data_IF_740585132046
#
_entry.id   IF_740585132046
#
_cell.length_a   1.000
_cell.length_b   1.000
_cell.length_c   1.000
_cell.angle_alpha   90.00
_cell.angle_beta   90.00
_cell.angle_gamma   90.00
#
_symmetry.space_group_name_H-M   'P 1'
#
loop_
_entity.id
_entity.type
_entity.pdbx_description
1 polymer ?
#
# COMPACT_ATOMS: atom_id res chain seq x y z
N UNK A 1 -18.07 57.70 59.18
CA UNK A 1 -17.33 56.92 58.00
C UNK A 1 -18.68 56.72 57.14
N UNK A 2 -18.65 57.53 55.92
CA UNK A 2 -20.20 57.06 54.77
C UNK A 2 -19.46 56.50 53.90
N UNK A 3 -19.98 55.34 53.16
CA UNK A 3 -20.11 54.24 52.51
C UNK A 3 -20.12 54.95 51.18
N UNK A 4 -19.33 54.93 50.19
CA UNK A 4 -19.92 55.33 48.65
C UNK A 4 -19.83 54.33 48.14
N UNK A 5 -20.59 53.54 47.62
CA UNK A 5 -21.38 52.53 46.73
C UNK A 5 -20.90 53.48 45.13
N UNK A 6 -20.06 52.70 44.25
CA UNK A 6 -20.20 52.79 42.82
C UNK A 6 -20.91 51.74 42.60
N UNK A 7 -21.98 52.56 41.25
CA UNK A 7 -22.19 51.89 41.01
C UNK A 7 -21.46 51.32 39.29
N UNK A 8 -21.20 50.20 39.17
CA UNK A 8 -20.74 50.14 37.69
C UNK A 8 -21.50 49.66 36.92
N UNK A 9 -21.91 50.33 35.82
CA UNK A 9 -22.12 50.07 34.65
C UNK A 9 -22.01 49.10 33.89
N UNK A 10 -22.12 47.47 34.16
CA UNK A 10 -21.38 47.07 33.07
C UNK A 10 -22.29 46.89 31.75
N UNK A 11 -21.12 47.45 30.51
CA UNK A 11 -21.95 47.51 29.37
C UNK A 11 -21.66 46.25 28.81
N UNK A 12 -22.73 45.59 28.98
CA UNK A 12 -22.73 43.93 27.80
C UNK A 12 -22.48 44.24 26.12
N UNK A 13 -21.36 44.18 26.23
CA UNK A 13 -21.36 43.99 24.57
C UNK A 13 -21.39 42.96 24.19
N UNK A 14 -22.59 42.53 24.10
CA UNK A 14 -23.26 41.47 22.75
C UNK A 14 -22.52 41.81 21.28
N UNK A 15 -21.19 41.13 21.02
CA UNK A 15 -20.95 40.84 19.68
C UNK A 15 -21.54 39.76 18.89
N UNK A 16 -22.13 39.93 18.28
CA UNK A 16 -23.08 39.47 17.40
C UNK A 16 -21.91 38.90 17.20
N UNK A 17 -21.66 37.47 16.88
CA UNK A 17 -21.60 36.90 15.87
C UNK A 17 -22.20 36.93 14.24
N UNK A 18 -21.43 37.34 13.51
CA UNK A 18 -21.96 37.39 12.35
C UNK A 18 -21.97 36.28 11.55
N UNK A 19 -23.15 35.50 11.77
CA UNK A 19 -23.00 34.53 11.00
C UNK A 19 -23.41 34.86 9.73
N UNK A 20 -22.21 34.90 8.76
CA UNK A 20 -22.06 35.04 7.86
C UNK A 20 -23.38 33.87 7.05
N UNK A 21 -24.17 34.23 5.99
CA UNK A 21 -24.76 33.44 5.80
C UNK A 21 -24.20 32.66 4.32
N UNK A 22 -24.42 31.30 4.21
CA UNK A 22 -24.18 30.87 2.77
C UNK A 22 -24.49 31.17 1.63
N UNK A 23 -23.59 31.11 0.81
CA UNK A 23 -23.83 31.92 -0.51
C UNK A 23 -24.86 30.45 -1.05
N UNK A 24 -26.21 30.78 -1.37
CA UNK A 24 -27.03 29.99 -2.08
C UNK A 24 -27.19 29.78 -3.94
N UNK A 25 -27.40 28.87 -4.07
CA UNK A 25 -26.96 28.92 -5.55
C UNK A 25 -28.65 28.61 -5.82
N UNK A 26 -28.49 29.49 -7.09
CA UNK A 26 -30.03 29.74 -7.59
C UNK A 26 -30.56 29.06 -8.64
N UNK A 27 -29.29 28.69 -9.69
CA UNK A 27 -29.53 28.18 -11.02
C UNK A 27 -30.58 26.73 -11.02
N UNK A 28 -30.73 26.35 -12.04
CA UNK A 28 -30.88 25.04 -12.81
C UNK A 28 -29.12 23.91 -12.90
N UNK A 29 -28.92 25.16 -14.06
CA UNK A 29 -27.49 24.50 -14.49
C UNK A 29 -26.91 26.10 -14.79
N UNK A 30 -25.50 26.38 -14.39
CA UNK A 30 -24.84 27.17 -15.48
C UNK A 30 -23.21 27.32 -14.62
N UNK A 31 -22.78 28.12 -15.21
CA UNK A 31 -21.51 28.58 -15.06
C UNK A 31 -21.09 29.05 -12.79
N UNK A 32 -20.19 28.23 -12.19
CA UNK A 32 -19.35 29.14 -10.92
C UNK A 32 -19.66 30.03 -10.87
N UNK A 33 -18.63 30.89 -11.73
CA UNK A 33 -18.32 32.34 -11.92
C UNK A 33 -19.51 33.33 -12.81
N UNK A 34 -20.84 32.66 -12.60
CA UNK A 34 -22.21 33.78 -13.64
C UNK A 34 -22.98 33.78 -12.21
N UNK A 35 -23.85 34.87 -12.59
CA UNK A 35 -24.90 34.93 -11.76
C UNK A 35 -26.02 33.95 -11.33
N UNK A 36 -25.43 33.30 -10.94
CA UNK A 36 -26.62 31.94 -10.20
C UNK A 36 -25.97 31.32 -8.76
N UNK A 37 -26.00 32.94 -8.12
CA UNK A 37 -25.87 32.74 -6.55
C UNK A 37 -26.49 34.02 -6.27
N UNK A 38 -27.26 33.70 -5.06
CA UNK A 38 -28.29 34.79 -4.16
C UNK A 38 -27.14 36.05 -3.81
N UNK A 39 -26.06 35.75 -3.41
CA UNK A 39 -25.49 36.93 -2.50
C UNK A 39 -24.30 36.49 -3.33
N UNK A 40 -23.90 36.91 -4.80
CA UNK A 40 -22.72 36.67 -4.95
C UNK A 40 -21.89 35.48 -5.09
N UNK A 41 -21.26 35.35 -6.30
CA UNK A 41 -19.91 34.29 -6.57
C UNK A 41 -19.11 34.09 -5.05
N UNK A 42 -19.20 32.92 -4.42
CA UNK A 42 -18.56 32.43 -3.01
C UNK A 42 -17.20 32.70 -3.50
N UNK A 43 -16.51 33.19 -2.29
CA UNK A 43 -14.61 33.25 -1.97
C UNK A 43 -14.50 32.80 -0.73
N UNK A 44 -13.02 32.49 -0.89
CA UNK A 44 -12.54 31.98 0.44
C UNK A 44 -13.27 31.80 1.55
N UNK A 45 -14.03 33.08 1.71
CA UNK A 45 -14.45 33.16 2.92
C UNK A 45 -15.83 32.67 3.37
N UNK A 46 -16.18 32.33 1.95
CA UNK A 46 -17.88 32.19 1.83
C UNK A 46 -17.96 30.51 1.89
N UNK A 47 -19.53 30.22 2.84
CA UNK A 47 -19.42 28.63 2.32
C UNK A 47 -20.42 29.25 0.89
N UNK A 48 -20.47 27.98 0.68
CA UNK A 48 -21.06 27.57 -0.80
C UNK A 48 -22.62 26.47 -0.27
N UNK A 49 -23.79 26.59 -1.13
CA UNK A 49 -24.49 25.39 -1.07
C UNK A 49 -25.31 25.12 -2.46
N UNK A 50 -24.68 23.96 -3.52
CA UNK A 50 -25.77 24.01 -3.99
C UNK A 50 -27.07 22.76 -4.05
N UNK A 51 -28.41 23.22 -3.40
CA UNK A 51 -29.70 22.37 -3.16
C UNK A 51 -30.05 21.84 -4.17
N UNK A 52 -30.13 22.61 -5.74
CA UNK A 52 -30.36 21.88 -6.58
C UNK A 52 -29.58 22.43 -7.85
N UNK A 53 -29.33 21.63 -8.64
CA UNK A 53 -29.01 21.87 -9.99
C UNK A 53 -27.19 21.84 -10.28
N UNK A 54 -26.67 22.40 -11.33
CA UNK A 54 -25.38 21.83 -11.82
C UNK A 54 -24.69 23.46 -11.85
N UNK A 55 -23.46 23.04 -10.97
CA UNK A 55 -22.49 24.17 -11.59
C UNK A 55 -21.42 23.88 -12.07
N UNK A 56 -20.87 24.35 -13.19
CA UNK A 56 -20.13 24.16 -14.49
C UNK A 56 -18.87 24.83 -13.77
N UNK A 57 -17.52 24.29 -13.54
CA UNK A 57 -16.19 24.83 -13.86
C UNK A 57 -15.63 24.69 -14.82
N UNK A 58 -15.83 25.98 -15.03
CA UNK A 58 -15.04 26.10 -16.77
C UNK A 58 -13.45 27.09 -16.73
N UNK A 59 -13.41 27.80 -16.07
CA UNK A 59 -12.59 28.95 -15.50
C UNK A 59 -11.88 28.36 -14.53
N UNK A 60 -10.64 29.20 -14.14
CA UNK A 60 -9.85 29.08 -13.30
C UNK A 60 -9.89 29.95 -12.08
N UNK A 61 -9.23 29.48 -10.80
CA UNK A 61 -9.81 31.06 -9.52
C UNK A 61 -10.98 30.61 -8.89
N UNK A 62 -11.79 29.55 -9.55
CA UNK A 62 -13.24 29.40 -8.35
C UNK A 62 -12.95 28.90 -7.22
N UNK A 63 -13.53 29.60 -6.24
CA UNK A 63 -12.91 29.20 -4.49
C UNK A 63 -13.81 29.24 -3.93
N UNK A 64 -14.07 28.30 -2.46
CA UNK A 64 -15.10 28.57 -1.41
C UNK A 64 -14.33 28.12 -0.03
N UNK A 65 -14.65 28.51 0.99
CA UNK A 65 -14.75 28.50 1.97
C UNK A 65 -14.99 26.89 2.34
N UNK A 66 -16.16 26.44 2.21
CA UNK A 66 -17.05 25.12 2.15
C UNK A 66 -18.00 25.01 1.19
N UNK A 67 -18.29 23.81 0.55
CA UNK A 67 -19.14 23.31 -0.51
C UNK A 67 -20.21 22.34 0.15
N UNK A 68 -21.02 22.41 -0.02
CA UNK A 68 -22.58 21.30 0.18
C UNK A 68 -22.91 21.32 -1.03
N UNK A 69 -23.11 20.10 -1.84
CA UNK A 69 -23.59 19.42 -2.96
C UNK A 69 -24.92 18.62 -2.46
N UNK A 70 -26.06 19.13 -2.11
CA UNK A 70 -27.77 18.54 -2.20
C UNK A 70 -27.41 18.52 -0.93
N UNK A 71 -27.62 19.30 0.05
CA UNK A 71 -27.95 19.63 1.60
C UNK A 71 -29.37 19.74 2.25
N UNK A 72 -29.74 20.05 3.20
CA UNK A 72 -31.02 20.97 3.19
C UNK A 72 -31.98 19.97 3.12
N UNK A 73 -32.45 19.05 2.37
CA UNK A 73 -33.84 17.88 2.56
C UNK A 73 -33.18 16.98 1.90
N UNK A 74 -34.11 15.70 1.42
CA UNK A 74 -33.62 14.51 0.75
C UNK A 74 -33.64 14.23 -0.45
N UNK A 75 -34.71 15.29 -1.22
CA UNK A 75 -35.16 15.65 -2.43
C UNK A 75 -34.16 16.49 -3.26
N UNK A 76 -33.58 17.13 -2.46
CA UNK A 76 -32.12 18.03 -3.06
C UNK A 76 -31.27 17.24 -4.04
N UNK A 77 -31.03 17.94 -5.23
CA UNK A 77 -29.83 17.18 -6.24
C UNK A 77 -28.85 18.48 -6.86
N UNK A 78 -27.73 18.05 -5.93
CA UNK A 78 -26.86 19.09 -5.88
C UNK A 78 -25.70 18.96 -7.15
N UNK A 79 -25.25 19.27 -7.69
CA UNK A 79 -23.80 18.45 -8.80
C UNK A 79 -23.11 19.60 -8.78
N UNK A 80 -21.55 19.59 -9.36
CA UNK A 80 -20.10 20.25 -9.76
C UNK A 80 -20.14 19.32 -11.24
N UNK A 81 -19.78 19.97 -12.01
CA UNK A 81 -19.49 19.20 -13.32
C UNK A 81 -17.97 20.01 -13.77
N UNK A 82 -16.99 19.33 -14.11
CA UNK A 82 -15.67 19.81 -13.82
C UNK A 82 -15.08 19.03 -15.30
N UNK A 83 -15.29 20.06 -16.51
CA UNK A 83 -14.56 19.73 -17.96
C UNK A 83 -13.14 20.79 -17.84
N UNK A 84 -12.87 22.19 -17.21
CA UNK A 84 -11.48 21.72 -17.51
C UNK A 84 -11.38 23.52 -16.06
N UNK A 85 -10.71 24.42 -15.90
CA UNK A 85 -10.42 25.40 -15.04
C UNK A 85 -10.06 24.61 -13.54
N UNK A 86 -10.27 25.24 -12.44
CA UNK A 86 -9.75 25.18 -11.20
C UNK A 86 -10.92 25.03 -10.00
N UNK A 87 -11.14 24.39 -9.65
CA UNK A 87 -12.17 24.75 -7.97
C UNK A 87 -11.17 24.36 -6.51
N UNK A 88 -11.10 25.26 -5.94
CA UNK A 88 -10.89 25.02 -4.39
C UNK A 88 -11.59 25.05 -3.43
N UNK A 89 -11.90 24.12 -2.61
CA UNK A 89 -12.59 24.16 -1.57
C UNK A 89 -11.26 23.98 -0.09
N UNK A 90 -11.53 25.28 0.97
CA UNK A 90 -10.49 25.81 1.60
C UNK A 90 -10.39 24.70 2.71
N UNK A 91 -11.21 24.19 3.44
CA UNK A 91 -11.92 23.38 3.71
C UNK A 91 -12.46 22.37 3.75
N UNK A 92 -13.77 22.15 3.56
CA UNK A 92 -14.50 21.08 3.52
C UNK A 92 -15.57 20.73 1.92
N UNK A 93 -15.26 19.73 1.56
CA UNK A 93 -16.63 19.70 0.73
C UNK A 93 -17.93 18.39 1.23
N UNK A 94 -18.51 18.34 0.84
CA UNK A 94 -19.62 17.75 1.24
C UNK A 94 -20.43 17.51 0.17
N UNK A 95 -20.62 16.00 -0.06
CA UNK A 95 -21.73 15.34 -1.38
C UNK A 95 -22.33 14.70 -0.79
N UNK A 96 -24.17 15.36 -0.75
CA UNK A 96 -25.13 14.49 -0.39
C UNK A 96 -25.02 14.21 1.15
N UNK A 97 -24.85 15.15 2.02
CA UNK A 97 -24.95 15.27 3.20
C UNK A 97 -26.66 14.78 3.87
N UNK A 98 -27.59 15.49 3.01
CA UNK A 98 -28.82 14.81 2.82
C UNK A 98 -29.26 14.65 1.87
N UNK A 99 -29.62 15.46 0.95
CA UNK A 99 -29.82 14.79 -0.50
C UNK A 99 -28.83 14.53 -1.56
N UNK A 100 -29.01 14.08 -2.74
CA UNK A 100 -28.23 13.38 -3.42
C UNK A 100 -27.11 14.76 -4.16
N UNK A 101 -25.58 14.43 -4.09
CA UNK A 101 -24.36 14.86 -4.02
C UNK A 101 -23.94 14.13 -5.18
N UNK A 102 -23.14 15.12 -6.51
CA UNK A 102 -22.56 14.53 -7.63
C UNK A 102 -21.48 15.02 -7.94
N UNK A 103 -20.26 14.82 -8.59
CA UNK A 103 -19.17 15.71 -8.57
C UNK A 103 -18.36 15.13 -10.04
N UNK A 104 -18.78 15.40 -11.19
CA UNK A 104 -18.61 14.40 -12.12
C UNK A 104 -17.38 15.57 -12.98
N UNK A 105 -15.88 14.97 -13.17
CA UNK A 105 -14.55 15.79 -13.94
C UNK A 105 -14.30 14.66 -15.06
N UNK A 106 -14.24 14.93 -16.16
CA UNK A 106 -13.33 15.07 -17.45
C UNK A 106 -11.71 16.03 -17.83
N UNK A 107 -12.03 16.67 -17.14
CA UNK A 107 -10.36 17.50 -16.71
C UNK A 107 -10.93 18.47 -15.78
N UNK A 108 -10.02 19.54 -16.32
CA UNK A 108 -9.45 20.25 -14.77
C UNK A 108 -8.82 19.71 -13.17
N UNK A 109 -8.87 20.51 -12.20
CA UNK A 109 -8.59 20.69 -10.83
C UNK A 109 -9.34 20.97 -10.07
N UNK A 110 -9.59 20.16 -9.01
CA UNK A 110 -10.17 19.91 -7.59
C UNK A 110 -9.27 20.06 -6.80
N UNK A 111 -9.45 20.67 -6.08
CA UNK A 111 -8.52 21.14 -4.98
C UNK A 111 -9.66 21.05 -3.65
N UNK A 112 -9.48 20.09 -2.46
CA UNK A 112 -10.05 20.28 -1.32
C UNK A 112 -9.49 19.79 -0.39
N UNK A 113 -9.41 20.31 0.86
CA UNK A 113 -8.32 19.85 2.12
C UNK A 113 -9.19 18.61 2.70
N UNK A 114 -10.89 18.61 2.91
CA UNK A 114 -11.52 17.41 3.61
C UNK A 114 -12.42 17.03 2.22
N UNK A 115 -12.48 15.81 1.68
CA UNK A 115 -13.80 15.55 1.29
C UNK A 115 -14.69 14.53 1.92
N UNK A 116 -16.05 14.46 2.01
CA UNK A 116 -17.06 13.58 2.71
C UNK A 116 -17.78 13.75 1.73
N UNK A 117 -17.63 12.22 1.15
CA UNK A 117 -18.71 11.61 0.77
C UNK A 117 -19.89 10.55 1.43
N UNK A 118 -21.52 11.47 1.46
CA UNK A 118 -22.83 10.92 1.79
C UNK A 118 -22.82 10.97 3.59
N UNK A 119 -23.51 11.55 3.86
CA UNK A 119 -23.94 11.37 5.31
C UNK A 119 -25.01 10.91 5.75
N UNK A 120 -25.92 10.77 4.43
CA UNK A 120 -27.28 9.69 4.64
C UNK A 120 -27.25 8.85 3.77
N UNK A 121 -27.61 7.26 4.46
CA UNK A 121 -27.92 6.11 3.99
C UNK A 121 -28.80 6.37 2.62
N UNK A 122 -29.62 6.81 2.67
CA UNK A 122 -31.17 6.63 1.29
C UNK A 122 -30.54 7.50 0.37
N UNK A 123 -29.56 8.49 0.47
CA UNK A 123 -29.30 9.44 -0.88
C UNK A 123 -27.97 9.17 -0.96
N UNK A 124 -27.72 8.10 -1.93
CA UNK A 124 -26.17 7.74 -2.08
C UNK A 124 -25.62 9.28 -2.95
N UNK A 125 -24.43 9.62 -2.72
CA UNK A 125 -23.64 10.55 -2.95
C UNK A 125 -22.35 9.79 -3.97
N UNK A 126 -21.82 10.46 -5.45
CA UNK A 126 -20.97 10.02 -6.12
C UNK A 126 -19.46 11.10 -6.82
N UNK A 127 -18.80 10.55 -6.79
CA UNK A 127 -17.29 11.22 -7.48
C UNK A 127 -17.63 10.03 -8.62
N UNK A 128 -17.25 11.03 -10.31
CA UNK A 128 -16.55 10.03 -11.10
C UNK A 128 -15.24 11.41 -11.84
N UNK A 129 -14.60 10.45 -12.12
CA UNK A 129 -13.34 10.81 -12.76
C UNK A 129 -12.80 10.50 -13.89
N UNK A 130 -12.35 11.29 -14.96
CA UNK A 130 -11.75 10.65 -16.56
C UNK A 130 -11.45 11.83 -17.13
N UNK A 131 -10.67 11.63 -18.21
CA UNK A 131 -9.96 12.05 -19.02
C UNK A 131 -8.59 12.30 -18.37
N UNK A 132 -8.18 13.59 -18.12
CA UNK A 132 -6.64 14.01 -17.33
C UNK A 132 -7.35 15.20 -16.70
N UNK A 133 -8.77 15.00 -15.64
CA UNK A 133 -8.99 15.48 -14.33
C UNK A 133 -8.38 15.25 -13.27
N UNK A 134 -7.74 15.59 -12.12
CA UNK A 134 -6.92 15.69 -10.95
C UNK A 134 -7.91 16.06 -9.88
N UNK A 135 -7.64 15.05 -8.88
CA UNK A 135 -8.09 15.75 -7.22
C UNK A 135 -7.13 15.87 -6.49
N UNK A 136 -7.08 17.25 -5.74
CA UNK A 136 -6.02 16.95 -4.90
C UNK A 136 -6.78 17.17 -3.11
N UNK A 137 -6.38 16.45 -2.45
CA UNK A 137 -7.05 16.32 -1.02
C UNK A 137 -6.19 16.20 -0.04
N UNK A 138 -6.23 16.71 1.37
CA UNK A 138 -5.97 15.98 2.80
C UNK A 138 -6.19 14.96 2.86
N UNK A 139 -7.72 15.23 2.89
CA UNK A 139 -8.75 13.94 3.54
C UNK A 139 -9.40 13.84 2.41
N UNK A 140 -10.16 12.43 2.18
CA UNK A 140 -10.93 11.63 1.11
C UNK A 140 -11.67 10.37 1.96
N UNK A 141 -12.61 11.12 2.17
CA UNK A 141 -13.54 10.13 2.97
C UNK A 141 -14.65 9.36 2.32
N UNK A 142 -15.26 8.03 1.90
CA UNK A 142 -16.27 7.51 1.14
C UNK A 142 -17.17 7.10 2.33
N UNK A 143 -18.61 7.51 2.18
CA UNK A 143 -19.13 6.68 3.16
C UNK A 143 -19.45 7.34 4.26
N UNK A 144 -19.21 8.38 5.05
CA UNK A 144 -18.82 8.65 6.32
C UNK A 144 -19.99 9.94 6.79
N UNK A 145 -21.05 9.42 7.48
CA UNK A 145 -22.32 8.02 7.41
C UNK A 145 -22.79 8.02 6.30
N UNK A 146 -22.66 7.26 5.47
CA UNK A 146 -23.63 6.82 4.17
C UNK A 146 -23.69 6.29 3.27
N UNK A 147 -23.70 6.36 1.98
CA UNK A 147 -23.58 5.27 0.80
C UNK A 147 -22.88 6.26 0.35
N UNK A 148 -21.50 6.35 0.31
CA UNK A 148 -20.40 6.67 -1.04
C UNK A 148 -19.22 6.42 -2.22
N UNK A 149 -19.93 7.02 -3.55
CA UNK A 149 -19.52 5.91 -4.67
C UNK A 149 -18.02 6.86 -5.58
N UNK A 150 -16.88 6.30 -5.78
CA UNK A 150 -15.54 6.62 -6.50
C UNK A 150 -15.92 5.89 -7.58
N UNK A 151 -15.90 6.67 -8.89
CA UNK A 151 -15.41 5.91 -10.06
C UNK A 151 -14.23 6.45 -10.85
N UNK A 152 -13.71 5.88 -10.88
CA UNK A 152 -12.58 6.42 -11.69
C UNK A 152 -11.42 6.22 -13.05
N UNK A 153 -11.89 6.30 -13.93
CA UNK A 153 -12.25 6.00 -15.54
C UNK A 153 -10.73 7.00 -16.26
N UNK A 154 -9.82 7.42 -15.59
CA UNK A 154 -8.65 8.35 -15.79
C UNK A 154 -8.71 9.23 -14.68
N UNK A 155 -7.31 10.09 -15.07
CA UNK A 155 -6.99 11.20 -14.39
C UNK A 155 -6.04 10.96 -12.80
N UNK A 156 -6.05 11.54 -12.23
CA UNK A 156 -5.39 11.60 -11.12
C UNK A 156 -5.78 11.69 -9.45
N UNK A 157 -5.89 10.88 -8.97
CA UNK A 157 -6.84 11.67 -7.56
C UNK A 157 -5.12 11.35 -6.47
N UNK A 158 -4.85 12.03 -6.20
CA UNK A 158 -3.78 12.46 -4.97
C UNK A 158 -4.25 13.03 -3.76
N UNK A 159 -4.09 11.97 -2.73
CA UNK A 159 -4.45 12.23 -0.92
C UNK A 159 -3.40 12.32 0.15
N UNK A 160 -3.45 12.28 1.37
CA UNK A 160 -2.90 11.85 2.06
C UNK A 160 -3.40 10.59 2.83
N UNK A 161 -4.93 11.21 2.77
CA UNK A 161 -5.76 9.43 3.49
C UNK A 161 -6.96 9.56 2.68
N UNK A 162 -7.18 8.27 2.21
CA UNK A 162 -8.30 7.54 1.45
C UNK A 162 -8.69 6.60 2.87
N UNK A 163 -10.09 6.85 2.63
CA UNK A 163 -10.74 6.26 3.63
C UNK A 163 -12.23 6.08 3.32
N UNK A 164 -12.27 4.36 2.89
CA UNK A 164 -13.74 3.87 2.22
C UNK A 164 -14.14 3.79 3.82
N UNK A 165 -15.15 3.75 4.44
CA UNK A 165 -15.26 3.46 6.08
C UNK A 165 -14.69 4.08 6.90
N UNK A 166 -14.57 5.04 7.34
CA UNK A 166 -13.51 5.00 8.62
C UNK A 166 -14.53 5.79 9.99
N UNK A 167 -15.52 5.71 9.98
CA UNK A 167 -16.73 5.87 11.19
C UNK A 167 -16.28 4.83 12.31
N UNK A 168 -15.32 5.74 13.18
CA UNK A 168 -15.11 4.61 14.73
C UNK A 168 -16.99 4.60 15.24
N UNK A 169 -17.88 5.50 14.90
CA UNK A 169 -18.63 5.66 15.60
C UNK A 169 -19.76 4.21 14.91
N UNK A 170 -19.98 3.73 16.24
CA UNK A 170 -20.76 2.37 16.06
C UNK A 170 -22.53 2.69 15.94
N UNK A 171 -22.66 3.63 15.52
CA UNK A 171 -24.19 4.37 15.82
C UNK A 171 -24.20 4.43 14.03
N UNK A 172 -23.26 4.46 13.56
CA UNK A 172 -23.08 5.67 11.98
C UNK A 172 -22.44 4.48 10.97
N UNK A 173 -22.77 3.32 10.95
CA UNK A 173 -22.40 2.40 9.46
C UNK A 173 -22.67 3.33 8.50
N UNK A 174 -21.74 3.23 7.90
CA UNK A 174 -21.40 3.74 6.15
C UNK A 174 -20.96 3.16 5.49
N UNK A 175 -20.92 2.85 4.14
CA UNK A 175 -20.78 2.18 2.80
C UNK A 175 -19.86 2.84 2.03
N UNK A 176 -18.84 2.68 1.74
CA UNK A 176 -17.81 3.53 0.72
C UNK A 176 -17.23 2.66 0.10
N UNK A 177 -17.44 3.11 -1.44
CA UNK A 177 -16.96 1.99 -2.93
C UNK A 177 -15.94 2.97 -3.36
N UNK A 178 -15.05 2.35 -3.63
CA UNK A 178 -13.92 2.90 -4.70
C UNK A 178 -14.02 1.84 -5.99
N UNK A 179 -14.18 2.19 -6.97
CA UNK A 179 -13.83 1.43 -8.56
C UNK A 179 -12.86 2.15 -9.49
N UNK A 180 -11.73 1.88 -9.53
CA UNK A 180 -10.70 1.92 -10.42
C UNK A 180 -10.85 1.14 -11.92
N UNK A 181 -10.65 1.86 -12.94
CA UNK A 181 -11.03 1.36 -14.08
C UNK A 181 -9.79 1.78 -15.08
N UNK A 182 -9.08 2.81 -14.50
CA UNK A 182 -7.54 3.27 -15.06
C UNK A 182 -7.59 4.77 -14.43
N UNK A 183 -6.07 5.35 -14.60
CA UNK A 183 -5.85 6.30 -14.19
C UNK A 183 -4.67 6.46 -12.72
N UNK A 184 -4.56 7.47 -12.38
CA UNK A 184 -3.13 7.32 -10.83
C UNK A 184 -4.26 7.31 -9.52
N UNK A 185 -3.61 6.64 -8.71
CA UNK A 185 -3.91 6.92 -7.45
C UNK A 185 -2.59 7.49 -6.79
N UNK A 186 -2.64 8.35 -5.84
CA UNK A 186 -1.49 8.79 -5.53
C UNK A 186 -1.94 9.28 -3.75
N UNK A 187 -2.00 7.93 -2.51
CA UNK A 187 -2.51 8.43 -1.69
C UNK A 187 -1.41 8.21 -0.51
N UNK A 188 -1.21 8.67 0.72
CA UNK A 188 -0.58 8.54 1.95
C UNK A 188 -1.01 6.88 2.64
N UNK A 189 -2.04 7.10 3.31
CA UNK A 189 -2.46 5.80 3.74
C UNK A 189 -4.19 5.54 3.03
N UNK A 190 -4.26 4.07 2.89
CA UNK A 190 -5.53 4.08 2.04
C UNK A 190 -5.87 3.08 3.10
N UNK A 191 -7.10 3.01 3.52
CA UNK A 191 -8.16 2.58 4.75
C UNK A 191 -9.44 1.84 4.38
N UNK A 192 -9.59 0.77 4.16
CA UNK A 192 -10.38 -0.74 3.55
C UNK A 192 -11.41 -0.89 4.53
N UNK A 193 -12.77 -0.48 5.13
CA UNK A 193 -13.50 -1.04 5.62
C UNK A 193 -13.41 -1.17 6.99
N UNK A 194 -14.08 0.06 8.09
CA UNK A 194 -13.99 -0.13 9.43
C UNK A 194 -15.32 -1.08 9.40
N UNK A 195 -16.36 -0.61 8.63
CA UNK A 195 -17.53 -1.38 8.52
C UNK A 195 -17.47 -1.88 6.66
N UNK A 196 -18.73 -1.32 5.92
CA UNK A 196 -18.48 -1.69 4.45
C UNK A 196 -17.74 -1.39 3.41
N UNK A 197 -16.54 -1.20 3.76
CA UNK A 197 -15.72 -0.84 2.31
C UNK A 197 -15.36 -1.49 1.07
N UNK A 198 -15.47 -0.93 0.43
CA UNK A 198 -14.89 -1.97 -1.27
C UNK A 198 -13.75 -1.14 -1.73
N UNK A 199 -12.57 -1.18 -2.19
CA UNK A 199 -11.71 -0.95 -3.03
C UNK A 199 -11.60 -2.17 -4.27
N UNK A 200 -11.74 -1.61 -5.17
CA UNK A 200 -12.22 -2.52 -6.18
C UNK A 200 -11.23 -2.09 -8.05
N UNK A 201 -10.18 -2.68 -7.96
CA UNK A 201 -9.26 -2.39 -9.48
C UNK A 201 -10.08 -3.07 -10.55
N UNK A 202 -10.17 -2.99 -11.50
CA UNK A 202 -11.04 -4.00 -12.81
C UNK A 202 -10.14 -3.70 -13.74
N UNK A 203 -9.26 -3.37 -13.92
CA UNK A 203 -8.07 -3.03 -15.07
C UNK A 203 -6.85 -3.19 -14.43
N UNK A 204 -5.52 -4.36 -14.49
CA UNK A 204 -4.42 -4.18 -13.31
C UNK A 204 -3.55 -3.07 -14.19
N UNK A 205 -3.64 -2.54 -15.26
CA UNK A 205 -3.12 -0.90 -15.68
C UNK A 205 -3.21 -0.15 -14.82
N UNK A 206 -3.86 0.01 -13.76
CA UNK A 206 -3.85 1.08 -13.09
C UNK A 206 -2.58 1.35 -12.34
N UNK A 207 -1.91 3.05 -12.25
CA UNK A 207 -1.22 3.04 -11.22
C UNK A 207 -1.68 3.56 -9.42
N UNK A 208 -1.37 2.84 -8.78
CA UNK A 208 -1.66 2.57 -7.08
C UNK A 208 -0.17 2.98 -6.52
N UNK A 209 -0.22 3.79 -6.32
CA UNK A 209 1.21 4.53 -5.07
C UNK A 209 0.67 4.91 -4.04
N UNK A 210 1.33 3.91 -2.78
CA UNK A 210 0.99 4.21 -1.38
C UNK A 210 2.26 4.61 -0.49
N UNK A 211 2.53 5.51 0.43
CA UNK A 211 3.43 5.94 0.94
C UNK A 211 3.70 5.85 2.76
N UNK A 212 2.45 5.64 3.02
CA UNK A 212 2.05 5.39 4.78
C UNK A 212 1.61 3.86 4.91
N UNK A 213 0.46 3.77 4.18
CA UNK A 213 -0.18 2.53 4.43
C UNK A 213 -1.68 1.64 3.75
N UNK A 214 -1.69 0.65 3.53
CA UNK A 214 -2.63 0.27 2.62
C UNK A 214 -3.08 -0.64 3.76
N UNK A 215 -4.19 -0.50 4.40
CA UNK A 215 -5.05 -1.03 5.30
C UNK A 215 -6.32 -1.47 5.15
N UNK A 216 -6.38 -3.13 5.01
CA UNK A 216 -7.58 -4.09 4.68
C UNK A 216 -8.35 -4.51 5.80
N UNK A 217 -9.21 -3.84 6.69
CA UNK A 217 -9.82 -3.78 7.99
C UNK A 217 -11.11 -4.81 8.06
N UNK A 218 -11.74 -5.13 9.06
CA UNK A 218 -12.36 -6.44 9.42
C UNK A 218 -13.16 -6.65 8.17
N UNK A 219 -14.43 -5.42 7.69
CA UNK A 219 -15.81 -5.20 6.70
C UNK A 219 -15.03 -4.97 5.86
N UNK A 220 -13.93 -4.80 5.30
CA UNK A 220 -13.44 -4.13 3.73
C UNK A 220 -13.40 -5.74 2.88
N UNK A 221 -13.50 -4.85 1.77
CA UNK A 221 -13.48 -5.45 0.70
C UNK A 221 -12.31 -5.45 -0.57
N UNK A 222 -11.23 -5.87 -0.72
CA UNK A 222 -10.37 -5.72 -2.15
C UNK A 222 -10.70 -6.79 -3.21
N UNK A 223 -10.68 -5.80 -4.26
CA UNK A 223 -10.57 -6.83 -5.52
C UNK A 223 -9.87 -6.30 -6.34
N UNK A 224 -9.34 -7.40 -6.91
CA UNK A 224 -8.04 -6.60 -8.16
C UNK A 224 -7.88 -8.19 -9.09
N UNK A 225 -7.72 -8.06 -10.61
CA UNK A 225 -7.65 -8.48 -11.28
C UNK A 225 -6.06 -9.18 -11.16
N UNK A 226 -5.59 -10.12 -11.84
CA UNK A 226 -4.30 -10.61 -11.91
C UNK A 226 -3.54 -9.87 -12.57
N UNK A 227 -2.57 -8.83 -11.94
CA UNK A 227 -0.89 -8.22 -12.65
C UNK A 227 -1.19 -6.68 -12.33
N UNK A 228 -2.57 -6.92 -11.07
CA UNK A 228 -2.62 -5.61 -10.55
C UNK A 228 -1.12 -5.37 -9.46
N UNK A 229 -0.71 -3.94 -9.47
CA UNK A 229 0.57 -3.79 -9.25
C UNK A 229 -0.06 -2.78 -7.89
N UNK A 230 0.39 -2.85 -6.50
CA UNK A 230 0.36 -1.92 -5.89
C UNK A 230 1.87 -1.54 -5.36
N UNK A 231 2.35 -0.04 -5.52
CA UNK A 231 3.68 0.44 -5.26
C UNK A 231 3.38 0.94 -3.60
N UNK A 232 4.46 0.23 -2.93
CA UNK A 232 4.33 0.58 -1.62
C UNK A 232 5.91 1.38 -1.34
N UNK A 233 6.05 2.37 -1.21
CA UNK A 233 7.00 3.35 -0.71
C UNK A 233 7.25 3.55 0.28
N UNK A 234 8.18 3.02 1.04
CA UNK A 234 8.40 2.84 2.49
C UNK A 234 7.08 2.51 3.32
N UNK A 235 5.84 2.10 2.55
CA UNK A 235 4.85 1.77 3.27
C UNK A 235 4.17 0.88 4.02
N UNK A 236 3.50 0.66 4.96
CA UNK A 236 2.62 -0.67 5.90
C UNK A 236 1.42 -1.55 4.25
N UNK A 237 1.49 -2.52 4.49
CA UNK A 237 0.71 -3.43 4.30
C UNK A 237 0.00 -4.23 5.28
N UNK A 238 -1.04 -4.20 6.07
CA UNK A 238 -1.65 -4.57 6.78
C UNK A 238 -3.18 -5.01 6.47
N UNK A 239 -3.71 -6.33 7.23
CA UNK A 239 -4.96 -6.90 6.43
C UNK A 239 -5.47 -7.22 8.21
N UNK A 240 -7.07 -7.13 8.15
CA UNK A 240 -7.39 -7.92 9.75
C UNK A 240 -8.91 -8.32 9.50
N UNK A 241 -8.48 -9.61 7.99
CA UNK A 241 -9.13 -10.74 7.99
C UNK A 241 -8.95 -12.18 8.93
N UNK A 242 -9.77 -13.03 9.12
CA UNK A 242 -9.63 -13.89 10.21
C UNK A 242 -9.79 -15.31 9.03
N UNK A 243 -10.22 -15.36 7.68
CA UNK A 243 -9.91 -16.07 6.65
C UNK A 243 -9.42 -15.43 5.42
N UNK A 244 -8.54 -16.56 4.64
CA UNK A 244 -8.22 -16.00 3.35
C UNK A 244 -9.46 -16.19 2.44
N UNK A 245 -9.88 -16.18 2.76
CA UNK A 245 -11.61 -16.26 1.57
C UNK A 245 -12.45 -15.37 1.28
N UNK A 246 -11.72 -14.12 2.45
CA UNK A 246 -12.26 -13.07 2.62
C UNK A 246 -11.94 -12.22 1.76
N UNK A 247 -10.80 -12.54 1.31
CA UNK A 247 -9.85 -11.63 0.34
C UNK A 247 -8.77 -12.81 -0.92
N UNK A 248 -9.63 -13.07 -1.57
CA UNK A 248 -9.09 -14.35 -2.38
C UNK A 248 -8.32 -13.60 -3.34
N UNK A 249 -8.39 -12.18 -3.95
CA UNK A 249 -7.72 -11.60 -5.01
C UNK A 249 -6.49 -11.05 -4.57
N UNK A 250 -6.49 -11.23 -3.64
CA UNK A 250 -4.70 -11.05 -3.01
C UNK A 250 -3.48 -12.35 -3.54
N UNK A 251 -4.00 -12.92 -4.35
CA UNK A 251 -3.02 -14.19 -5.35
C UNK A 251 -3.29 -13.79 -6.79
N UNK A 252 -3.55 -12.49 -6.73
CA UNK A 252 -3.80 -11.59 -8.37
C UNK A 252 -2.53 -10.64 -8.26
N UNK A 253 -2.18 -10.07 -7.13
CA UNK A 253 -1.69 -9.20 -6.49
C UNK A 253 0.00 -9.00 -6.27
N UNK A 254 0.68 -8.15 -6.85
CA UNK A 254 1.85 -7.98 -6.80
C UNK A 254 2.43 -6.32 -5.86
N UNK A 255 2.94 -7.07 -4.58
CA UNK A 255 3.52 -5.70 -4.09
C UNK A 255 5.00 -5.33 -4.61
N UNK A 256 5.15 -4.42 -5.04
CA UNK A 256 6.16 -3.38 -5.32
C UNK A 256 6.51 -2.85 -4.49
N UNK A 257 7.70 -3.09 -3.17
CA UNK A 257 8.57 -2.87 -2.46
C UNK A 257 9.25 -1.47 -2.84
N UNK A 258 9.37 -0.42 -2.81
CA UNK A 258 9.92 0.94 -3.32
C UNK A 258 10.62 1.86 -2.41
N UNK A 259 12.25 2.26 -2.64
CA UNK A 259 12.54 2.92 -1.63
C UNK A 259 11.47 4.50 -0.97
N UNK A 260 11.51 4.81 0.08
CA UNK A 260 11.23 6.10 0.39
C UNK A 260 12.06 6.67 1.28
N UNK A 261 13.26 7.66 1.26
CA UNK A 261 14.57 7.24 2.01
C UNK A 261 14.55 7.57 3.06
N UNK A 262 15.08 6.41 3.93
CA UNK A 262 15.29 6.33 5.44
C UNK A 262 13.92 5.43 6.39
N UNK A 263 12.97 5.27 5.23
CA UNK A 263 11.72 4.76 5.65
C UNK A 263 12.02 2.75 5.61
N UNK A 264 11.54 1.79 6.28
CA UNK A 264 11.32 0.30 6.34
C UNK A 264 9.81 0.10 5.38
N UNK A 265 9.68 -0.41 4.62
CA UNK A 265 8.00 -0.86 4.12
C UNK A 265 7.91 -1.71 5.31
N UNK A 266 6.52 -2.23 5.81
CA UNK A 266 6.35 -3.24 6.76
C UNK A 266 5.12 -4.23 6.23
N UNK A 267 5.29 -5.68 6.19
CA UNK A 267 4.07 -6.41 5.77
C UNK A 267 3.68 -7.29 7.25
N UNK A 268 2.55 -6.96 7.02
CA UNK A 268 1.86 -7.95 8.17
C UNK A 268 1.88 -9.37 7.62
N UNK A 269 1.84 -10.19 8.83
CA UNK A 269 1.88 -11.62 8.58
C UNK A 269 0.53 -11.93 8.25
N UNK A 270 -0.24 -12.85 7.33
CA UNK A 270 -1.64 -12.72 7.38
C UNK A 270 -2.64 -14.23 7.92
N UNK A 271 -1.43 -15.46 7.34
CA UNK A 271 -1.65 -16.50 7.56
C UNK A 271 -1.57 -17.40 8.53
N UNK A 272 -1.79 -18.40 8.86
CA UNK A 272 -1.89 -19.42 9.86
C UNK A 272 -0.42 -20.26 9.52
N UNK A 273 0.35 -20.49 10.10
CA UNK A 273 2.17 -21.48 10.07
C UNK A 273 1.74 -22.61 9.70
N UNK A 274 1.50 -23.62 8.73
CA UNK A 274 0.92 -24.53 8.89
C UNK A 274 2.36 -25.71 8.30
N UNK A 275 3.67 -25.10 8.63
CA UNK A 275 4.96 -25.72 7.80
C UNK A 275 4.94 -25.95 6.30
N UNK A 276 6.29 -26.33 5.75
CA UNK A 276 6.58 -26.42 4.25
C UNK A 276 5.40 -27.98 3.74
N UNK A 277 4.07 -27.05 3.72
CA UNK A 277 3.71 -27.89 3.11
C UNK A 277 2.89 -26.62 1.47
N UNK A 278 2.94 -27.77 0.56
CA UNK A 278 2.31 -26.99 -1.47
C UNK A 278 0.81 -26.57 -0.50
N UNK A 279 -0.05 -27.01 0.09
CA UNK A 279 -1.69 -26.00 0.71
C UNK A 279 -1.05 -24.95 1.00
N UNK A 280 -0.32 -24.26 1.29
CA UNK A 280 0.25 -22.98 2.35
C UNK A 280 -0.01 -21.59 1.32
N UNK A 281 -0.11 -22.18 -0.06
CA UNK A 281 -0.06 -21.34 -1.32
C UNK A 281 -1.44 -21.23 -1.73
N UNK A 282 -2.30 -21.75 -1.68
CA UNK A 282 -3.81 -21.88 -1.94
C UNK A 282 -4.90 -21.47 -0.66
N UNK A 283 -4.61 -21.42 0.53
CA UNK A 283 -5.26 -21.34 1.85
C UNK A 283 -5.16 -20.30 2.55
N UNK A 284 -3.81 -19.45 2.55
CA UNK A 284 -3.04 -18.52 3.56
C UNK A 284 -2.73 -17.22 3.25
N UNK A 285 -3.41 -16.52 2.70
CA UNK A 285 -3.27 -15.22 1.91
C UNK A 285 -2.49 -14.82 1.11
N UNK A 286 -1.84 -15.67 0.32
CA UNK A 286 -0.62 -15.76 -0.74
C UNK A 286 -0.95 -14.37 -1.60
N UNK A 287 0.00 -13.82 -1.99
CA UNK A 287 0.32 -12.69 -3.00
C UNK A 287 0.59 -13.59 -4.22
N UNK A 288 0.50 -12.97 -5.43
CA UNK A 288 0.99 -13.34 -6.60
C UNK A 288 2.75 -12.91 -6.60
N UNK A 289 3.05 -12.15 -6.02
CA UNK A 289 4.15 -11.55 -6.56
C UNK A 289 4.90 -10.67 -5.15
N UNK A 290 5.78 -10.98 -4.35
CA UNK A 290 6.14 -9.69 -3.49
C UNK A 290 7.66 -9.33 -4.08
N UNK A 291 7.92 -8.00 -4.97
CA UNK A 291 9.03 -7.64 -5.29
C UNK A 291 9.65 -6.76 -4.42
N UNK A 292 10.85 -6.93 -3.78
CA UNK A 292 12.37 -5.99 -3.07
C UNK A 292 12.74 -4.83 -3.73
N UNK A 293 12.77 -3.68 -4.48
CA UNK A 293 13.45 -3.32 -5.12
C UNK A 293 14.69 -2.82 -4.49
N UNK A 294 15.49 -2.43 -5.43
CA UNK A 294 16.79 -1.97 -5.05
C UNK A 294 16.99 -0.68 -3.95
N UNK A 295 18.17 -1.05 -3.15
CA UNK A 295 18.26 -0.46 -2.18
C UNK A 295 16.69 0.01 -0.79
N UNK A 296 15.79 -0.67 -0.93
CA UNK A 296 15.02 -0.89 -0.05
C UNK A 296 14.96 -2.18 1.02
N UNK A 297 14.02 -1.82 2.10
CA UNK A 297 13.83 -2.92 2.80
C UNK A 297 12.48 -3.14 3.28
N UNK A 298 12.00 -4.57 3.60
CA UNK A 298 11.10 -4.81 3.97
C UNK A 298 10.75 -5.92 5.22
N UNK A 299 10.75 -5.18 6.10
CA UNK A 299 9.89 -6.34 7.22
C UNK A 299 8.81 -6.70 7.52
N UNK A 300 9.00 -8.11 7.77
CA UNK A 300 7.56 -8.71 8.18
C UNK A 300 7.10 -8.24 9.81
N UNK A 301 5.50 -7.70 9.98
CA UNK A 301 5.20 -7.83 11.09
C UNK A 301 4.51 -8.49 11.42
N UNK A 302 4.02 -8.64 12.50
CA UNK A 302 2.67 -9.46 13.59
C UNK A 302 1.87 -8.51 14.24
N UNK A 303 1.25 -7.30 13.67
CA UNK A 303 0.76 -6.46 14.95
C UNK A 303 -0.85 -7.03 14.95
N UNK A 304 -1.81 -7.87 14.00
CA UNK A 304 -2.77 -8.21 13.55
C UNK A 304 -2.89 -10.12 13.82
N UNK A 305 -3.65 -9.81 15.35
CA UNK A 305 -4.21 -11.50 15.07
C UNK A 305 -4.98 -11.69 13.99
N UNK A 306 -4.57 -11.67 12.95
CA UNK A 306 -5.67 -12.48 11.91
C UNK A 306 -5.34 -13.88 11.85
N UNK A 307 -5.45 -15.26 12.72
CA UNK A 307 -5.31 -15.97 12.44
C UNK A 307 -5.82 -16.68 14.02
N UNK A 308 -6.30 -15.83 15.21
CA UNK A 308 -7.02 -15.93 16.13
C UNK A 308 -7.26 -17.21 16.89
N UNK A 309 -8.37 -18.33 15.44
CA UNK A 309 -9.11 -19.12 16.00
C UNK A 309 -7.74 -20.63 15.79
N UNK A 310 -6.76 -20.24 15.65
CA UNK A 310 -5.77 -21.10 15.44
C UNK A 310 -4.33 -20.21 16.75
N UNK A 311 -3.70 -21.64 17.33
CA UNK A 311 -2.78 -21.14 17.83
C UNK A 311 -1.48 -21.71 17.40
N UNK A 312 -1.48 -20.70 15.87
CA UNK A 312 -0.20 -20.43 15.02
C UNK A 312 0.69 -19.51 15.15
N UNK A 313 1.81 -19.48 14.69
CA UNK A 313 2.73 -18.44 14.07
C UNK A 313 1.71 -17.84 12.66
N UNK A 314 1.94 -16.07 13.09
CA UNK A 314 1.40 -16.22 11.55
C UNK A 314 3.05 -16.17 10.57
N UNK A 315 2.34 -16.07 9.30
CA UNK A 315 3.46 -16.50 8.29
C UNK A 315 2.68 -15.58 6.95
N UNK A 316 3.76 -14.68 6.40
CA UNK A 316 3.65 -14.04 4.76
C UNK A 316 3.94 -15.60 3.94
N UNK A 317 2.86 -15.27 3.17
CA UNK A 317 2.61 -15.95 1.93
C UNK A 317 2.76 -15.65 0.46
N UNK A 318 3.72 -15.90 -0.58
CA UNK A 318 3.52 -15.52 -1.69
C UNK A 318 3.85 -16.95 -2.83
N UNK A 319 3.49 -16.41 -4.24
CA UNK A 319 3.84 -17.44 -5.25
C UNK A 319 5.30 -17.10 -5.80
N UNK A 320 5.82 -16.01 -5.59
CA UNK A 320 6.63 -15.80 -6.72
C UNK A 320 7.79 -14.30 -5.13
N UNK A 321 8.79 -14.44 -5.04
CA UNK A 321 9.58 -13.67 -4.31
C UNK A 321 10.40 -13.04 -5.01
N UNK A 322 10.79 -12.13 -5.44
CA UNK A 322 11.89 -11.22 -6.28
C UNK A 322 12.76 -10.32 -5.44
N UNK A 323 14.40 -10.27 -5.04
CA UNK A 323 14.66 -9.41 -3.97
C UNK A 323 15.86 -8.51 -5.26
N UNK A 324 16.10 -7.34 -5.70
CA UNK A 324 16.20 -6.66 -6.17
C UNK A 324 17.67 -6.74 -5.46
N UNK A 325 18.94 -5.75 -6.02
CA UNK A 325 20.29 -5.88 -5.74
C UNK A 325 20.84 -4.75 -4.52
N UNK A 326 20.98 -4.80 -3.53
CA UNK A 326 20.86 -4.17 -2.09
C UNK A 326 19.51 -3.94 -1.55
N UNK A 327 18.76 -5.01 -1.67
CA UNK A 327 16.93 -4.97 -1.20
C UNK A 327 17.65 -6.12 -0.04
N UNK A 328 16.70 -6.01 1.36
CA UNK A 328 16.82 -6.53 2.28
C UNK A 328 15.58 -6.97 2.90
N UNK A 329 15.10 -8.36 3.21
CA UNK A 329 14.08 -8.69 3.52
C UNK A 329 14.45 -8.99 5.13
N UNK A 330 13.85 -8.74 6.40
CA UNK A 330 13.62 -9.01 7.40
C UNK A 330 12.51 -9.54 8.03
N UNK A 331 12.78 -10.99 7.95
CA UNK A 331 12.06 -12.15 8.69
C UNK A 331 11.50 -11.72 10.17
N UNK A 332 12.38 -11.60 10.94
CA UNK A 332 11.58 -10.64 12.43
C UNK A 332 10.88 -11.46 13.16
N UNK A 333 10.97 -13.15 13.13
CA UNK A 333 10.73 -14.10 13.83
C UNK A 333 9.55 -14.76 13.15
N UNK A 334 9.25 -14.36 11.84
CA UNK A 334 8.50 -15.04 11.23
C UNK A 334 8.62 -15.26 9.72
N UNK A 335 7.50 -16.74 9.97
CA UNK A 335 8.40 -17.53 8.35
C UNK A 335 7.79 -16.60 7.45
N UNK A 336 8.22 -16.97 6.32
CA UNK A 336 8.34 -16.99 4.69
C UNK A 336 7.77 -18.41 4.11
N UNK A 337 6.50 -18.24 3.06
CA UNK A 337 6.38 -19.33 2.28
C UNK A 337 6.72 -18.95 0.69
N UNK A 338 7.48 -19.21 0.20
CA UNK A 338 7.32 -18.66 -1.40
C UNK A 338 7.22 -19.88 -2.10
N UNK A 339 6.43 -20.09 -3.28
CA UNK A 339 6.63 -20.98 -4.72
C UNK A 339 8.00 -20.68 -5.00
N UNK A 340 8.66 -19.87 -5.74
CA UNK A 340 9.37 -19.02 -5.97
C UNK A 340 10.38 -18.20 -5.79
N UNK A 341 11.31 -18.07 -5.95
CA UNK A 341 12.52 -16.81 -5.63
C UNK A 341 13.34 -16.73 -6.45
N UNK A 342 13.18 -15.62 -6.57
CA UNK A 342 14.79 -14.61 -7.62
C UNK A 342 15.51 -14.25 -6.50
N UNK A 343 16.75 -14.82 -6.41
CA UNK A 343 17.79 -13.90 -5.62
C UNK A 343 18.31 -12.90 -6.89
N UNK A 344 18.15 -11.68 -6.83
CA UNK A 344 18.91 -10.49 -7.79
C UNK A 344 20.10 -9.83 -6.99
N UNK A 345 21.06 -10.47 -6.00
CA UNK A 345 21.57 -10.08 -5.03
C UNK A 345 21.19 -9.25 -3.90
N UNK A 346 19.64 -9.70 -3.47
CA UNK A 346 19.33 -9.20 -2.29
C UNK A 346 19.73 -9.99 -1.69
N UNK A 347 19.26 -9.90 -0.35
CA UNK A 347 19.55 -10.42 0.86
C UNK A 347 18.31 -10.83 2.04
N UNK A 348 18.19 -11.81 2.72
CA UNK A 348 17.29 -12.36 3.74
C UNK A 348 17.81 -12.11 4.76
N UNK A 349 17.59 -11.38 5.81
CA UNK A 349 17.75 -11.39 7.54
C UNK A 349 17.40 -12.15 8.23
N UNK A 350 17.63 -13.66 8.63
CA UNK A 350 17.52 -14.68 9.71
C UNK A 350 17.07 -14.59 10.79
N UNK A 351 17.85 -13.31 11.33
CA UNK A 351 17.69 -13.11 12.66
C UNK A 351 16.23 -13.20 13.25
N UNK A 352 16.09 -13.65 14.53
CA UNK A 352 14.68 -13.65 15.53
C UNK A 352 14.11 -14.72 15.50
N UNK A 353 14.90 -15.88 14.53
CA UNK A 353 14.36 -17.56 14.17
C UNK A 353 13.34 -17.32 12.89
N UNK A 354 13.12 -16.21 12.57
CA UNK A 354 11.94 -16.59 10.81
C UNK A 354 13.36 -17.10 10.07
N UNK A 355 12.02 -18.12 9.39
CA UNK A 355 12.75 -19.39 8.34
C UNK A 355 11.62 -18.22 6.64
N UNK A 356 12.78 -18.18 5.62
CA UNK A 356 12.07 -18.82 4.44
C UNK A 356 12.05 -20.21 3.83
N UNK A 357 10.84 -20.53 2.97
CA UNK A 357 10.40 -21.82 2.63
C UNK A 357 10.25 -21.51 1.43
N UNK A 358 11.28 -22.11 0.19
CA UNK A 358 11.08 -22.38 -0.91
C UNK A 358 10.93 -23.62 -1.61
N UNK A 359 9.06 -23.69 -1.84
CA UNK A 359 8.62 -24.46 -2.41
C UNK A 359 9.33 -25.05 -3.65
N UNK A 360 9.24 -24.71 -4.22
CA UNK A 360 9.89 -25.48 -5.57
C UNK A 360 11.33 -25.47 -5.79
N UNK A 361 12.33 -25.28 -5.06
CA UNK A 361 13.53 -25.15 -4.86
C UNK A 361 14.05 -26.29 -5.67
N UNK A 362 14.94 -26.51 -6.75
CA UNK A 362 15.72 -26.93 -7.24
C UNK A 362 17.35 -26.79 -7.56
N UNK A 363 17.35 -26.86 -6.44
CA UNK A 363 19.21 -26.66 -6.47
C UNK A 363 20.51 -27.26 -7.86
N UNK A 364 20.94 -26.90 -8.25
CA UNK A 364 22.02 -27.58 -8.80
C UNK A 364 23.17 -26.76 -8.59
N UNK A 365 24.08 -27.59 -8.37
CA UNK A 365 25.75 -27.06 -7.95
C UNK A 365 26.54 -27.70 -8.62
N UNK A 366 27.28 -26.83 -9.47
CA UNK A 366 28.39 -27.23 -10.49
C UNK A 366 29.99 -27.28 -9.41
N UNK A 367 30.64 -27.84 -9.13
CA UNK A 367 31.79 -27.70 -8.59
C UNK A 367 32.60 -27.65 -9.87
N UNK A 368 33.58 -26.95 -9.82
CA UNK A 368 35.02 -26.83 -10.80
C UNK A 368 36.08 -26.75 -9.99
N UNK A 369 37.38 -27.40 -10.63
CA UNK A 369 38.31 -27.04 -10.28
C UNK A 369 39.36 -26.68 -11.41
N UNK A 370 40.29 -26.04 -11.12
CA UNK A 370 41.57 -25.51 -12.02
C UNK A 370 42.48 -26.43 -12.70
N UNK A 371 42.66 -27.26 -11.87
CA UNK A 371 43.43 -28.60 -12.28
C UNK A 371 42.49 -29.85 -11.63
N UNK A 372 42.65 -30.72 -12.54
CA UNK A 372 41.97 -31.89 -12.17
C UNK A 372 42.84 -32.79 -11.25
N UNK A 373 44.18 -32.26 -11.11
CA UNK A 373 45.29 -33.30 -10.53
C UNK A 373 46.59 -32.24 -9.64
N UNK A 374 46.84 -32.33 -8.51
CA UNK A 374 47.97 -31.44 -7.91
C UNK A 374 49.24 -32.49 -7.35
N UNK A 375 50.19 -32.27 -7.00
CA UNK A 375 51.26 -33.35 -6.57
C UNK A 375 51.13 -32.67 -4.65
N UNK A 376 51.19 -34.25 -4.17
CA UNK A 376 51.35 -34.32 -2.61
C UNK A 376 52.35 -33.65 -1.74
N UNK A 377 53.04 -32.45 -2.42
CA UNK A 377 54.28 -31.74 -2.08
C UNK A 377 54.00 -30.83 -1.23
N UNK A 378 52.71 -30.56 -0.76
CA UNK A 378 52.53 -29.70 0.54
C UNK A 378 52.84 -28.06 0.00
N UNK A 379 52.93 -28.16 -1.39
CA UNK A 379 53.31 -26.57 -2.13
C UNK A 379 52.07 -26.37 -2.59
N UNK A 380 52.08 -27.31 -3.71
CA UNK A 380 51.23 -27.55 -4.93
C UNK A 380 49.76 -27.11 -4.56
N UNK A 381 48.99 -25.70 -5.36
CA UNK A 381 47.62 -25.63 -4.55
C UNK A 381 46.69 -25.99 -5.96
N UNK A 382 45.54 -25.99 -5.65
CA UNK A 382 44.38 -26.24 -6.82
C UNK A 382 43.53 -24.91 -6.28
N UNK A 383 42.93 -24.43 -7.46
CA UNK A 383 41.35 -23.64 -7.02
C UNK A 383 40.16 -24.29 -7.10
N UNK A 384 39.39 -24.70 -6.30
CA UNK A 384 37.96 -24.63 -6.46
C UNK A 384 37.05 -23.61 -6.07
N UNK A 385 36.32 -24.12 -7.09
CA UNK A 385 35.48 -23.28 -7.32
C UNK A 385 33.89 -24.04 -7.62
N UNK A 386 32.94 -22.95 -7.21
CA UNK A 386 31.10 -23.87 -7.78
C UNK A 386 30.44 -22.38 -8.07
N UNK A 387 29.22 -23.06 -9.24
CA UNK A 387 28.44 -22.28 -9.60
C UNK A 387 26.90 -22.48 -8.50
N UNK A 388 26.03 -22.00 -7.70
CA UNK A 388 24.96 -22.47 -7.37
C UNK A 388 23.86 -21.65 -7.97
N UNK A 389 22.85 -22.30 -8.83
CA UNK A 389 21.90 -22.08 -9.18
C UNK A 389 20.58 -22.96 -8.72
N UNK A 390 19.16 -21.95 -9.07
CA UNK A 390 18.02 -22.91 -8.88
C UNK A 390 17.33 -22.29 -10.84
N UNK A 391 17.60 -24.16 -10.74
CA UNK A 391 16.66 -23.75 -12.01
C UNK A 391 17.33 -23.06 -13.75
N UNK A 392 18.77 -23.31 -13.03
CA UNK A 392 19.76 -22.03 -14.01
C UNK A 392 20.13 -20.71 -13.67
N UNK A 393 19.16 -20.36 -13.05
CA UNK A 393 19.08 -18.87 -12.25
C UNK A 393 20.72 -18.92 -11.36
N UNK A 394 21.36 -17.94 -10.98
CA UNK A 394 22.51 -18.32 -10.23
C UNK A 394 22.00 -17.99 -9.10
N UNK A 395 22.07 -18.09 -7.88
CA UNK A 395 21.92 -18.02 -6.62
C UNK A 395 23.37 -17.20 -6.09
N UNK A 396 23.26 -15.97 -5.57
CA UNK A 396 24.12 -14.73 -5.17
C UNK A 396 24.14 -14.38 -3.89
N UNK A 397 24.84 -14.54 -3.00
CA UNK A 397 24.46 -14.49 -1.57
C UNK A 397 24.56 -15.26 -0.65
N UNK A 398 24.87 -16.65 -0.94
CA UNK A 398 24.31 -18.02 -0.73
C UNK A 398 25.62 -17.94 0.10
N UNK A 399 25.85 -19.11 1.29
CA UNK A 399 26.57 -19.38 1.98
C UNK A 399 26.94 -21.00 1.70
N UNK A 400 28.17 -21.34 1.21
CA UNK A 400 28.69 -22.63 0.98
C UNK A 400 29.75 -23.23 1.66
N UNK A 401 29.25 -24.27 2.15
CA UNK A 401 30.63 -24.71 2.93
C UNK A 401 31.65 -25.96 1.86
N UNK A 402 32.75 -25.52 1.69
CA UNK A 402 33.49 -26.27 1.05
C UNK A 402 33.89 -27.32 2.37
N UNK A 403 33.73 -28.78 2.27
CA UNK A 403 34.90 -29.54 3.11
C UNK A 403 35.78 -30.27 2.77
N UNK A 404 37.08 -30.73 3.07
CA UNK A 404 37.62 -31.55 2.81
C UNK A 404 38.42 -32.42 3.65
N UNK A 405 38.22 -33.82 3.56
CA UNK A 405 39.37 -34.53 4.08
C UNK A 405 40.45 -34.92 4.10
N UNK A 406 41.07 -34.44 3.16
CA UNK A 406 42.76 -34.10 2.64
C UNK A 406 42.99 -32.65 2.47
N UNK A 407 44.29 -32.53 2.41
CA UNK A 407 44.49 -31.35 2.69
C UNK A 407 43.88 -29.92 3.33
N UNK A 408 44.63 -28.74 3.30
CA UNK A 408 44.44 -27.64 4.24
C UNK A 408 43.67 -26.70 2.77
N UNK A 409 42.59 -26.07 3.52
CA UNK A 409 42.05 -24.70 2.50
C UNK A 409 43.18 -23.53 3.41
N UNK A 410 43.65 -22.66 2.11
CA UNK A 410 44.60 -21.90 2.38
C UNK A 410 43.72 -20.44 2.85
N UNK A 411 43.85 -19.80 3.90
CA UNK A 411 42.83 -18.81 4.35
C UNK A 411 42.30 -18.77 5.30
N UNK A 412 41.44 -19.72 5.88
CA UNK A 412 40.33 -19.98 6.83
C UNK A 412 41.34 -20.76 8.23
N UNK A 413 40.69 -20.58 9.35
CA UNK A 413 40.63 -20.58 10.64
C UNK A 413 40.36 -21.82 10.82
N UNK A 414 39.95 -22.81 10.02
CA UNK A 414 39.77 -24.03 10.43
C UNK A 414 40.22 -24.74 9.21
N UNK A 415 41.17 -25.76 8.88
CA UNK A 415 41.96 -26.36 7.79
C UNK A 415 40.96 -27.31 7.43
N UNK A 416 40.01 -27.61 7.64
CA UNK A 416 39.01 -29.01 7.06
C UNK A 416 38.27 -27.99 6.21
N UNK A 417 37.46 -26.93 6.70
CA UNK A 417 36.45 -26.46 6.32
C UNK A 417 36.06 -25.10 5.63
N UNK A 418 35.47 -24.63 4.74
CA UNK A 418 35.76 -23.38 4.91
C UNK A 418 34.18 -22.51 4.31
N UNK A 419 34.21 -21.64 4.51
CA UNK A 419 32.60 -20.94 3.88
C UNK A 419 33.19 -19.79 2.97
N UNK A 420 32.39 -20.10 1.72
CA UNK A 420 32.66 -18.78 0.71
C UNK A 420 31.17 -18.08 0.54
N UNK A 421 30.91 -16.92 0.34
CA UNK A 421 29.73 -16.51 -0.26
C UNK A 421 29.75 -16.29 -1.99
N UNK A 422 28.69 -16.77 -2.28
CA UNK A 422 28.01 -16.90 -3.88
C UNK A 422 28.10 -15.48 -4.29
N UNK A 423 29.15 -14.81 -5.23
CA UNK A 423 29.21 -13.20 -6.12
C UNK A 423 27.58 -13.81 -7.20
N UNK A 424 27.42 -12.54 -7.58
CA UNK A 424 26.12 -12.51 -8.51
C UNK A 424 25.78 -13.16 -9.75
N UNK A 425 27.10 -14.16 -10.20
CA UNK A 425 26.93 -14.84 -11.05
C UNK A 425 27.01 -16.44 -10.17
N UNK A 426 26.52 -16.29 -8.83
CA UNK A 426 25.83 -17.85 -8.29
C UNK A 426 27.52 -18.26 -8.04
N UNK A 427 28.45 -17.66 -8.44
CA UNK A 427 30.10 -18.45 -8.06
C UNK A 427 30.04 -18.16 -6.27
N UNK A 428 31.03 -19.00 -5.63
CA UNK A 428 31.36 -19.14 -4.94
C UNK A 428 33.32 -19.46 -5.24
N UNK A 429 33.78 -18.53 -5.26
CA UNK A 429 35.25 -18.78 -5.65
C UNK A 429 35.98 -19.13 -4.31
N UNK A 430 37.10 -19.69 -4.91
CA UNK A 430 38.16 -19.27 -4.20
C UNK A 430 38.89 -19.70 -2.90
N UNK A 431 39.43 -20.94 -2.98
CA UNK A 431 40.42 -21.46 -2.11
C UNK A 431 41.49 -21.96 -2.91
N UNK A 432 42.74 -21.92 -2.68
CA UNK A 432 43.73 -22.51 -3.09
C UNK A 432 44.01 -23.70 -1.82
N UNK A 433 43.97 -25.38 -2.25
CA UNK A 433 44.09 -26.27 -1.15
C UNK A 433 45.19 -27.14 -1.82
N UNK A 434 46.01 -27.16 -0.39
CA UNK A 434 47.35 -27.73 -0.69
C UNK A 434 47.24 -29.57 0.00
N UNK A 435 47.27 -30.23 -1.01
CA UNK A 435 46.87 -31.53 -1.12
C UNK A 435 47.46 -32.38 -0.10
N UNK A 436 46.64 -33.56 0.74
CA UNK A 436 47.48 -34.89 0.43
C UNK A 436 46.20 -36.10 0.32
N UNK A 437 46.23 -35.79 -1.13
CA UNK A 437 45.14 -36.50 -2.19
C UNK A 437 43.20 -36.16 -1.79
N UNK A 438 42.17 -36.81 -2.21
CA UNK A 438 40.73 -35.97 -1.88
C UNK A 438 40.41 -36.69 -2.58
N UNK A 439 38.92 -37.62 -1.68
CA UNK A 439 38.36 -38.60 -1.50
C UNK A 439 36.75 -37.71 -1.23
N UNK A 440 35.25 -37.84 -1.77
CA UNK A 440 34.61 -36.59 -1.50
C UNK A 440 33.52 -37.79 -1.60
N UNK A 441 32.65 -37.16 -0.03
CA UNK A 441 31.80 -38.59 0.27
C UNK A 441 30.23 -36.66 0.63
N UNK A 442 29.32 -37.19 0.23
CA UNK A 442 28.00 -36.46 0.35
C UNK A 442 27.05 -36.62 1.92
N UNK A 443 26.73 -35.76 2.66
CA UNK A 443 25.59 -35.97 3.61
C UNK A 443 24.53 -35.03 3.78
N UNK A 444 23.33 -35.57 3.11
CA UNK A 444 22.15 -34.41 2.89
C UNK A 444 21.82 -34.04 4.28
N UNK A 445 21.41 -33.26 4.64
CA UNK A 445 20.56 -33.38 5.32
C UNK A 445 19.90 -31.41 5.22
N UNK A 446 18.86 -31.57 4.56
CA UNK A 446 17.50 -30.50 4.47
C UNK A 446 17.03 -29.92 4.93
#
# INVERSE_FOLDING_TARGET
>A
MKSIRFFVIGLVLCIAAIVTEAASWKGGEGNWSSDNWYDSEPTANDSAVIWNGTAAITETGEICKSLQLGGGASNFNGHVAISSGSLEVVNTMQIGPVGYGTVNMTGGLLKVNTIVLSQDRYNPSSITISGDAEIQSYYFKVGWPGIGYVTQNGGTITTNELALTNSNDRVFKGEGYYTMNSGTLNAGAVYVGIYKGEFKVTNPGVTINITDGFDIRYDGTFLAPSGTVLHLKGAKFACQKLASSEIPDLANLTLSIEPRGGYESKLEALGADPGAIPSVLTDNFAFDTITIESGTCLRLINNMDNNRSVAANDVAVTRQLKLSNGSTLFLNGINMYCQDWVPNCGSVDWNDYGKLYVLNASYDMMINTDLSEIPADGQSECEISTVLSDRGAPICNANIRFNTNKGTFVGGNNPSAFWARTDAGGRANGFRMVPWRMEFSFHDRI
#
